data_IF_018109015731
#
_entry.id   IF_018109015731
#
_cell.length_a   1.000
_cell.length_b   1.000
_cell.length_c   1.000
_cell.angle_alpha   90.00
_cell.angle_beta   90.00
_cell.angle_gamma   90.00
#
_symmetry.space_group_name_H-M   'P 1'
#
loop_
_entity.id
_entity.type
_entity.pdbx_description
1 polymer ?
#
# COMPACT_ATOMS: atom_id res chain seq x y z
N UNK A 1 13.53 -52.42 32.40
CA UNK A 1 11.95 -52.55 32.06
C UNK A 1 11.26 -52.03 31.24
N UNK A 2 10.67 -52.80 30.19
CA UNK A 2 10.07 -52.14 28.62
C UNK A 2 8.88 -52.06 28.95
N UNK A 3 8.49 -50.69 29.15
CA UNK A 3 7.65 -49.86 29.18
C UNK A 3 6.39 -50.37 28.14
N UNK A 4 5.39 -51.42 27.97
CA UNK A 4 4.50 -52.04 27.05
C UNK A 4 3.32 -51.18 27.12
N UNK A 5 3.46 -49.70 26.04
CA UNK A 5 2.55 -49.01 25.37
C UNK A 5 0.87 -50.15 25.74
N UNK A 6 0.95 -50.51 25.11
CA UNK A 6 0.04 -51.28 24.63
C UNK A 6 -0.72 -52.20 25.73
N UNK A 7 0.21 -52.93 26.64
CA UNK A 7 -0.94 -53.46 27.61
C UNK A 7 -0.97 -52.53 28.77
N UNK A 8 -0.57 -51.57 29.09
CA UNK A 8 -0.88 -50.40 29.52
C UNK A 8 -1.99 -49.82 29.52
N UNK A 9 -1.80 -49.61 28.05
CA UNK A 9 -3.26 -48.52 27.86
C UNK A 9 -4.88 -49.62 28.18
N UNK A 10 -4.62 -51.10 27.86
CA UNK A 10 -5.28 -51.90 27.87
C UNK A 10 -5.69 -52.16 29.49
N UNK A 11 -4.71 -52.18 29.98
CA UNK A 11 -5.08 -52.49 31.78
C UNK A 11 -5.51 -51.62 32.34
N UNK A 12 -5.23 -50.48 32.12
CA UNK A 12 -5.47 -48.76 32.56
C UNK A 12 -6.29 -47.97 31.54
N UNK A 13 -7.56 -48.13 31.15
CA UNK A 13 -8.40 -47.76 30.35
C UNK A 13 -8.59 -46.30 30.51
N UNK A 14 -9.31 -45.83 32.18
CA UNK A 14 -9.26 -44.31 32.46
C UNK A 14 -8.35 -43.61 31.67
N UNK A 15 -7.02 -43.67 32.11
CA UNK A 15 -6.08 -42.47 31.37
C UNK A 15 -6.91 -42.13 30.34
N UNK A 16 -6.23 -43.13 29.31
CA UNK A 16 -6.41 -43.27 27.78
C UNK A 16 -7.92 -42.77 27.37
N UNK A 17 -9.26 -43.20 27.65
CA UNK A 17 -10.28 -42.30 27.63
C UNK A 17 -10.07 -40.64 28.18
N UNK A 18 -9.69 -40.42 28.89
CA UNK A 18 -9.00 -38.93 28.77
C UNK A 18 -8.68 -37.99 28.69
N UNK A 19 -7.35 -38.93 28.11
CA UNK A 19 -6.34 -38.18 27.07
C UNK A 19 -7.23 -37.70 25.81
N UNK A 20 -8.30 -39.14 25.68
CA UNK A 20 -8.54 -38.82 24.25
C UNK A 20 -10.08 -38.22 24.19
N UNK A 21 -10.50 -37.30 25.39
CA UNK A 21 -11.33 -36.56 25.44
C UNK A 21 -10.72 -35.12 25.49
N UNK A 22 -9.59 -34.78 26.13
CA UNK A 22 -9.31 -34.01 26.25
C UNK A 22 -8.43 -33.58 24.76
N UNK A 23 -7.86 -34.38 23.96
CA UNK A 23 -7.49 -34.58 22.80
C UNK A 23 -8.75 -34.16 21.45
N UNK A 24 -9.66 -34.73 21.93
CA UNK A 24 -10.77 -34.53 20.64
C UNK A 24 -11.62 -33.13 21.21
N UNK A 25 -11.41 -32.25 22.46
CA UNK A 25 -12.16 -31.19 23.12
C UNK A 25 -10.84 -29.80 22.18
N UNK A 26 -9.66 -30.19 22.59
CA UNK A 26 -9.37 -29.52 22.00
C UNK A 26 -8.84 -29.15 21.20
N UNK A 27 -8.75 -30.58 19.67
CA UNK A 27 -8.63 -30.57 18.28
C UNK A 27 -10.13 -29.66 17.77
N UNK A 28 -11.31 -29.77 18.62
CA UNK A 28 -12.38 -29.05 18.29
C UNK A 28 -12.35 -27.48 18.71
N UNK A 29 -12.25 -27.35 19.84
CA UNK A 29 -11.46 -25.91 19.60
C UNK A 29 -11.20 -25.37 19.16
N UNK A 30 -9.44 -25.96 18.57
CA UNK A 30 -8.74 -25.22 17.45
C UNK A 30 -8.89 -25.34 16.26
N UNK A 31 -10.11 -26.41 15.94
CA UNK A 31 -10.83 -26.14 14.19
C UNK A 31 -11.37 -24.99 14.34
N UNK A 32 -12.23 -24.95 15.58
CA UNK A 32 -13.28 -23.53 15.28
C UNK A 32 -12.72 -21.69 15.17
N UNK A 33 -10.97 -22.42 15.67
CA UNK A 33 -10.13 -21.33 15.76
C UNK A 33 -9.50 -20.82 14.53
N UNK A 34 -9.32 -21.82 13.97
CA UNK A 34 -8.33 -21.82 13.04
C UNK A 34 -9.10 -21.04 11.30
N UNK A 35 -8.44 -19.80 10.64
CA UNK A 35 -8.78 -18.73 9.92
C UNK A 35 -8.75 -19.76 8.51
N UNK A 36 -9.32 -18.90 7.69
CA UNK A 36 -9.74 -19.88 6.48
C UNK A 36 -9.18 -18.32 5.01
N UNK A 37 -8.24 -19.03 4.48
CA UNK A 37 -7.40 -18.44 3.32
C UNK A 37 -6.99 -19.28 2.37
N UNK A 38 -7.08 -19.27 1.19
CA UNK A 38 -6.24 -19.63 -0.35
C UNK A 38 -5.15 -20.12 -0.52
N UNK A 39 -3.91 -19.50 0.21
CA UNK A 39 -2.46 -19.74 0.36
C UNK A 39 -2.06 -19.58 1.51
N UNK A 40 -1.33 -20.35 1.98
CA UNK A 40 -0.59 -20.46 3.15
C UNK A 40 -0.02 -18.49 3.85
N UNK A 41 0.19 -18.15 4.88
CA UNK A 41 0.75 -17.30 4.76
C UNK A 41 2.26 -17.28 5.10
N UNK A 42 2.95 -17.43 3.07
CA UNK A 42 4.05 -17.35 3.02
C UNK A 42 4.76 -15.41 3.29
N UNK A 43 5.64 -15.22 4.26
CA UNK A 43 6.66 -14.23 4.08
C UNK A 43 7.78 -14.75 2.54
N UNK A 44 7.17 -14.14 1.25
CA UNK A 44 7.97 -13.99 0.58
C UNK A 44 9.17 -13.29 0.67
N UNK A 45 10.49 -13.20 1.09
CA UNK A 45 11.50 -12.77 1.25
C UNK A 45 11.96 -11.89 -0.11
N UNK A 46 11.54 -10.71 -0.58
CA UNK A 46 12.18 -10.18 -2.06
C UNK A 46 11.83 -8.97 -1.58
N UNK A 47 13.19 -8.75 -2.22
CA UNK A 47 14.07 -6.75 -2.31
C UNK A 47 13.58 -6.23 -3.56
N UNK A 48 12.71 -4.84 -3.41
CA UNK A 48 12.96 -4.34 -4.85
C UNK A 48 14.15 -3.28 -5.04
N UNK A 49 14.51 -3.26 -5.80
CA UNK A 49 15.84 -2.10 -6.01
C UNK A 49 15.10 -1.02 -7.03
N UNK A 50 15.27 0.37 -7.03
CA UNK A 50 14.54 1.09 -8.07
C UNK A 50 15.40 2.25 -8.22
N UNK A 51 16.05 2.54 -9.46
CA UNK A 51 16.88 3.60 -9.61
C UNK A 51 16.31 4.13 -11.18
N UNK A 52 16.51 5.40 -11.08
CA UNK A 52 15.81 6.12 -11.70
C UNK A 52 17.45 7.61 -12.27
N UNK A 53 16.96 7.22 -13.67
CA UNK A 53 18.16 7.98 -14.55
C UNK A 53 17.49 8.77 -15.62
N UNK A 54 16.94 10.23 -15.17
CA UNK A 54 16.30 10.87 -16.57
C UNK A 54 16.97 11.33 -17.62
N UNK A 55 16.24 10.76 -18.79
CA UNK A 55 16.54 10.91 -20.04
C UNK A 55 17.97 9.86 -20.55
N UNK A 56 18.29 8.74 -19.76
CA UNK A 56 18.56 7.91 -20.07
C UNK A 56 17.34 6.39 -20.76
N UNK A 57 18.66 6.19 -22.24
CA UNK A 57 18.04 4.84 -23.04
C UNK A 57 17.88 3.70 -22.07
N UNK A 58 17.25 2.47 -22.50
CA UNK A 58 17.01 1.39 -21.66
C UNK A 58 18.40 0.83 -21.23
N UNK A 59 19.25 0.59 -23.00
CA UNK A 59 20.31 -0.26 -22.98
C UNK A 59 21.32 0.42 -22.16
N UNK A 60 21.11 1.66 -22.11
CA UNK A 60 22.48 2.24 -21.64
C UNK A 60 22.09 2.29 -19.68
N UNK A 61 21.37 2.53 -19.15
CA UNK A 61 20.56 1.82 -17.92
C UNK A 61 21.13 0.35 -18.11
N UNK A 62 20.80 -0.34 -18.63
CA UNK A 62 20.86 -2.23 -18.68
C UNK A 62 22.40 -2.33 -18.14
N UNK A 63 23.11 -1.23 -18.92
CA UNK A 63 24.85 -1.67 -19.10
C UNK A 63 25.40 -0.57 -17.65
N UNK A 64 25.00 0.28 -17.31
CA UNK A 64 25.80 1.47 -16.84
C UNK A 64 25.07 1.48 -14.94
N UNK A 65 23.58 0.56 -15.04
CA UNK A 65 23.15 0.53 -13.77
C UNK A 65 22.70 -0.39 -13.34
N UNK A 66 21.26 -1.43 -14.29
CA UNK A 66 21.17 -2.90 -14.11
C UNK A 66 22.13 -3.71 -13.68
N UNK A 67 23.05 -4.12 -14.25
CA UNK A 67 24.56 -5.01 -14.27
C UNK A 67 25.06 -4.60 -13.05
N UNK A 68 25.39 -3.12 -13.00
CA UNK A 68 26.28 -3.03 -11.55
C UNK A 68 25.36 -3.79 -10.39
N UNK A 69 24.06 -3.47 -10.34
CA UNK A 69 23.07 -3.49 -9.55
C UNK A 69 22.91 -5.12 -8.78
N UNK A 70 22.79 -5.91 -10.08
CA UNK A 70 22.90 -7.46 -10.28
C UNK A 70 24.02 -8.08 -9.72
N UNK A 71 25.00 -7.66 -10.32
CA UNK A 71 26.51 -7.83 -9.81
C UNK A 71 27.06 -7.92 -8.41
N UNK A 72 26.62 -6.95 -8.12
CA UNK A 72 26.51 -6.39 -6.40
C UNK A 72 25.59 -7.36 -5.71
N UNK A 73 24.24 -7.28 -5.74
CA UNK A 73 23.85 -8.19 -5.03
C UNK A 73 23.83 -9.56 -5.35
N UNK A 74 24.55 -10.41 -6.26
CA UNK A 74 24.71 -11.32 -6.72
C UNK A 74 25.45 -12.28 -5.68
N UNK A 75 26.07 -11.41 -5.03
CA UNK A 75 27.17 -11.74 -3.95
C UNK A 75 26.55 -12.08 -2.94
N UNK A 76 25.62 -12.19 -2.63
CA UNK A 76 24.42 -12.17 -1.55
C UNK A 76 24.01 -13.51 -1.75
N UNK A 77 24.14 -14.29 -0.14
CA UNK A 77 23.52 -15.62 0.03
C UNK A 77 22.23 -16.31 0.41
N UNK A 78 21.78 -16.55 -0.14
CA UNK A 78 20.19 -17.40 0.04
C UNK A 78 19.33 -16.83 -1.50
N UNK A 79 20.20 -16.39 -2.38
CA UNK A 79 18.63 -15.94 -3.74
C UNK A 79 18.38 -17.02 -4.24
N UNK A 80 17.60 -17.02 -4.62
CA UNK A 80 16.60 -17.93 -5.34
C UNK A 80 16.95 -17.57 -6.89
N UNK A 81 15.89 -16.06 -7.18
CA UNK A 81 15.81 -15.19 -8.37
C UNK A 81 16.17 -13.80 -8.38
N UNK A 82 16.61 -13.25 -9.62
CA UNK A 82 16.73 -11.73 -9.64
C UNK A 82 16.38 -11.52 -11.00
N UNK A 83 15.52 -10.78 -11.13
CA UNK A 83 14.84 -10.45 -12.19
C UNK A 83 15.00 -8.44 -11.92
N UNK A 84 15.36 -8.07 -13.45
CA UNK A 84 15.52 -6.84 -13.77
C UNK A 84 14.55 -6.51 -14.68
N UNK A 85 14.14 -5.40 -14.43
CA UNK A 85 13.35 -4.59 -15.88
C UNK A 85 13.30 -3.14 -15.58
N UNK A 86 13.33 -3.11 -17.04
CA UNK A 86 14.31 -1.37 -17.37
C UNK A 86 13.39 -0.85 -18.88
N UNK A 87 12.71 0.27 -18.10
CA UNK A 87 12.04 1.14 -18.92
C UNK A 87 12.43 2.16 -19.55
N UNK A 88 12.47 3.44 -19.99
CA UNK A 88 12.93 4.98 -20.07
C UNK A 88 13.07 5.69 -18.69
N UNK A 89 13.96 5.51 -18.46
CA UNK A 89 14.63 6.34 -17.31
C UNK A 89 14.48 5.54 -15.97
N UNK A 90 13.73 4.58 -16.58
CA UNK A 90 13.89 3.36 -14.65
C UNK A 90 14.09 2.04 -14.75
N UNK A 91 14.96 1.48 -13.98
CA UNK A 91 15.90 0.60 -13.77
C UNK A 91 15.05 -0.20 -12.46
N UNK A 92 14.29 -1.43 -12.35
CA UNK A 92 13.97 -2.13 -11.03
C UNK A 92 14.22 -3.51 -11.53
N UNK A 93 14.87 -3.87 -9.99
CA UNK A 93 15.61 -5.03 -10.21
C UNK A 93 15.05 -5.57 -8.86
N UNK A 94 14.39 -6.82 -9.18
CA UNK A 94 13.32 -7.61 -7.98
C UNK A 94 14.68 -8.33 -7.58
N UNK A 95 15.09 -9.17 -6.48
CA UNK A 95 16.00 -10.14 -5.83
C UNK A 95 15.15 -10.48 -4.80
N UNK A 96 14.33 -12.14 -5.09
CA UNK A 96 13.79 -13.51 -4.43
C UNK A 96 15.00 -14.22 -3.59
N UNK A 97 14.71 -13.96 -2.41
CA UNK A 97 15.61 -14.86 -1.54
C UNK A 97 14.91 -16.45 -1.71
N UNK A 98 15.92 -17.38 -1.20
CA UNK A 98 15.09 -18.56 -0.75
C UNK A 98 14.07 -18.59 0.54
N UNK A 99 12.86 -19.50 0.57
CA UNK A 99 12.24 -19.14 1.59
C UNK A 99 12.85 -19.60 2.81
N UNK A 100 11.70 -18.79 3.77
CA UNK A 100 12.92 -18.95 5.40
C UNK A 100 13.82 -18.33 5.98
N UNK A 101 14.52 -17.07 4.31
CA UNK A 101 15.52 -16.35 4.74
C UNK A 101 14.70 -14.76 5.55
N UNK A 102 15.28 -14.51 6.67
CA UNK A 102 14.83 -13.50 7.23
C UNK A 102 14.90 -12.12 6.46
N UNK A 103 13.22 -11.46 6.21
CA UNK A 103 13.02 -10.69 5.05
C UNK A 103 13.73 -8.86 5.13
N UNK A 104 13.86 -8.88 6.48
CA UNK A 104 14.72 -7.71 7.25
C UNK A 104 16.19 -7.75 6.97
N UNK A 105 16.92 -8.75 7.49
CA UNK A 105 18.08 -8.56 7.10
C UNK A 105 18.41 -9.18 5.93
N UNK A 106 17.60 -9.77 4.60
CA UNK A 106 17.77 -9.47 3.46
C UNK A 106 17.52 -8.23 2.80
N UNK A 107 17.03 -7.50 3.18
CA UNK A 107 16.87 -6.05 2.73
C UNK A 107 17.96 -5.03 3.30
N UNK A 108 18.84 -5.49 4.61
CA UNK A 108 19.52 -4.55 4.88
C UNK A 108 20.77 -5.33 4.42
N UNK A 109 21.19 -6.60 3.22
CA UNK A 109 21.88 -6.82 3.18
C UNK A 109 22.62 -6.45 1.51
N UNK A 110 21.01 -6.81 0.88
CA UNK A 110 20.80 -5.96 -0.73
C UNK A 110 21.47 -4.09 -0.05
N UNK A 111 20.80 -3.46 0.83
CA UNK A 111 21.06 -1.93 0.82
C UNK A 111 22.73 -1.86 0.93
N UNK A 112 23.25 -2.63 1.76
CA UNK A 112 24.93 -1.90 2.13
C UNK A 112 25.29 -2.65 0.75
N UNK A 113 24.99 -3.94 0.28
CA UNK A 113 25.52 -4.07 -1.05
C UNK A 113 25.51 -3.07 -2.42
N UNK A 114 24.36 -2.43 -1.93
CA UNK A 114 24.24 -1.28 -3.15
C UNK A 114 24.63 0.29 -3.17
N UNK A 115 24.94 0.41 -1.72
CA UNK A 115 25.34 1.43 -0.60
C UNK A 115 27.45 1.26 -1.18
N UNK A 116 27.84 0.18 -1.30
CA UNK A 116 28.81 -0.26 -1.86
C UNK A 116 29.44 0.27 -3.32
N UNK A 117 28.38 -0.05 -4.16
CA UNK A 117 28.82 0.29 -5.42
C UNK A 117 28.01 1.85 -5.93
N UNK A 118 27.21 2.36 -5.20
CA UNK A 118 26.86 3.73 -5.27
C UNK A 118 27.84 4.67 -6.66
N UNK A 119 29.29 4.65 -5.62
CA UNK A 119 30.41 5.34 -6.58
C UNK A 119 30.94 4.86 -8.12
N UNK A 120 30.53 3.55 -8.24
CA UNK A 120 30.70 3.03 -9.30
C UNK A 120 28.90 3.23 -10.62
N UNK A 121 27.85 3.83 -10.15
CA UNK A 121 26.88 4.24 -10.80
C UNK A 121 27.12 5.78 -11.28
N UNK A 122 26.10 6.00 -12.15
CA UNK A 122 26.46 7.30 -12.99
C UNK A 122 26.19 8.24 -11.93
N UNK A 123 27.00 9.53 -12.01
CA UNK A 123 26.48 10.62 -11.41
C UNK A 123 25.24 11.11 -11.37
N UNK A 124 24.85 11.34 -12.55
CA UNK A 124 23.26 12.03 -12.97
C UNK A 124 21.96 10.38 -12.75
N UNK A 125 22.10 9.26 -12.15
CA UNK A 125 21.47 8.64 -11.63
C UNK A 125 20.78 9.19 -9.99
N UNK A 126 19.65 8.97 -9.53
CA UNK A 126 18.96 9.49 -8.73
C UNK A 126 19.26 8.20 -7.30
N UNK A 127 19.18 8.40 -6.41
CA UNK A 127 19.50 7.50 -5.05
C UNK A 127 19.05 6.33 -5.04
N UNK A 128 19.54 5.28 -5.29
CA UNK A 128 18.77 3.90 -5.34
C UNK A 128 17.59 3.90 -4.31
N UNK A 129 16.80 3.41 -4.46
CA UNK A 129 15.69 3.25 -3.55
C UNK A 129 15.43 1.57 -3.32
N UNK A 130 15.87 0.74 -2.09
CA UNK A 130 15.54 -0.33 -1.62
C UNK A 130 14.82 -0.38 -0.84
N UNK A 131 13.70 -1.51 -1.40
CA UNK A 131 12.51 -1.82 -0.50
C UNK A 131 12.11 -2.86 -0.15
N UNK A 132 11.35 -3.52 0.55
CA UNK A 132 11.22 -4.74 0.97
C UNK A 132 9.89 -4.66 0.38
N UNK A 133 9.65 -6.09 -0.64
CA UNK A 133 7.99 -6.44 -1.35
C UNK A 133 7.44 -7.28 -0.23
N UNK A 134 5.89 -6.81 -0.12
CA UNK A 134 5.48 -7.42 0.66
C UNK A 134 4.23 -8.11 -0.11
N UNK A 135 4.29 -9.37 -0.38
CA UNK A 135 3.18 -10.40 -1.12
C UNK A 135 2.11 -10.84 -0.80
N UNK A 136 2.48 -10.69 1.03
CA UNK A 136 1.11 -10.88 1.95
C UNK A 136 0.29 -9.74 1.82
N UNK A 137 -0.73 -9.49 0.88
CA UNK A 137 -1.59 -8.46 1.50
C UNK A 137 -2.63 -8.07 0.03
N UNK A 138 -1.73 -8.85 -1.28
CA UNK A 138 -2.94 -8.74 -2.42
C UNK A 138 -4.71 -8.70 -2.90
N UNK A 139 -5.04 -7.53 -3.34
CA UNK A 139 -6.12 -6.98 -3.36
C UNK A 139 -7.28 -8.27 -3.24
N UNK A 140 -7.73 -7.81 -1.84
CA UNK A 140 -8.97 -9.30 -1.50
C UNK A 140 -10.24 -8.36 -2.48
N UNK A 141 -10.22 -7.46 -2.21
CA UNK A 141 -11.75 -6.71 -2.62
C UNK A 141 -11.70 -5.39 -3.48
N UNK A 142 -12.65 -5.42 -5.00
CA UNK A 142 -12.56 -4.46 -5.27
C UNK A 142 -14.24 -4.16 -5.71
N UNK A 143 -13.69 -2.88 -5.45
CA UNK A 143 -15.32 -1.48 -5.68
C UNK A 143 -15.74 -1.18 -6.28
N UNK A 144 -16.49 -0.64 -7.22
CA UNK A 144 -16.90 0.33 -8.07
C UNK A 144 -17.68 1.04 -7.12
N UNK A 145 -17.51 2.46 -7.19
CA UNK A 145 -18.16 3.78 -6.89
C UNK A 145 -18.79 4.28 -8.18
N UNK A 146 -19.96 4.39 -8.34
CA UNK A 146 -20.76 5.47 -9.29
C UNK A 146 -21.83 6.09 -8.44
N UNK A 147 -22.07 7.03 -9.35
CA UNK A 147 -23.04 7.81 -9.11
C UNK A 147 -23.71 8.17 -10.55
N UNK A 148 -24.81 8.68 -10.66
CA UNK A 148 -25.45 9.49 -12.20
C UNK A 148 -25.48 10.85 -11.80
N UNK A 149 -25.34 11.47 -10.56
CA UNK A 149 -25.45 12.92 -10.23
C UNK A 149 -24.25 13.38 -9.45
N UNK A 150 -23.28 12.86 -9.49
CA UNK A 150 -21.77 13.37 -9.14
C UNK A 150 -20.96 13.18 -10.37
N UNK A 151 -20.06 14.22 -10.11
CA UNK A 151 -18.65 14.20 -11.32
C UNK A 151 -17.59 12.99 -10.62
N UNK A 152 -16.56 12.54 -11.63
CA UNK A 152 -15.74 12.03 -10.98
C UNK A 152 -14.61 12.16 -10.11
N UNK A 153 -14.82 13.82 -9.79
CA UNK A 153 -13.66 14.70 -9.38
C UNK A 153 -14.64 14.08 -7.93
N UNK A 154 -15.73 14.66 -7.66
CA UNK A 154 -16.51 14.42 -5.91
C UNK A 154 -16.46 12.72 -5.85
N UNK A 155 -16.58 11.87 -6.79
CA UNK A 155 -16.34 10.72 -6.95
C UNK A 155 -14.72 10.07 -5.80
N UNK A 156 -14.34 10.70 -6.62
CA UNK A 156 -12.80 10.59 -6.03
C UNK A 156 -12.68 10.67 -4.99
N UNK A 157 -12.67 12.52 -4.42
CA UNK A 157 -12.71 12.72 -2.83
C UNK A 157 -13.48 12.00 -2.27
N UNK A 158 -14.30 11.29 -2.06
CA UNK A 158 -15.79 10.97 -1.57
C UNK A 158 -15.03 9.46 -1.11
N UNK A 159 -14.10 8.63 -2.53
CA UNK A 159 -13.35 7.45 -1.91
C UNK A 159 -12.09 7.71 -0.85
N UNK A 160 -11.14 9.17 -1.50
CA UNK A 160 -9.97 9.02 -0.31
C UNK A 160 -10.41 9.26 0.87
N UNK A 161 -11.12 10.33 1.13
CA UNK A 161 -11.76 10.91 2.31
C UNK A 161 -12.59 10.32 3.40
N UNK A 162 -13.40 9.67 2.73
CA UNK A 162 -14.46 9.01 3.63
C UNK A 162 -14.65 7.33 3.55
N UNK A 163 -14.52 7.08 2.51
CA UNK A 163 -14.90 5.57 2.42
C UNK A 163 -13.27 4.65 2.59
N UNK A 164 -12.04 5.19 2.18
CA UNK A 164 -11.01 5.00 2.44
C UNK A 164 -10.75 4.83 4.13
N UNK A 165 -10.79 6.14 4.65
CA UNK A 165 -10.42 6.08 5.87
C UNK A 165 -11.41 4.90 6.62
N UNK A 166 -13.09 5.04 6.79
CA UNK A 166 -13.30 3.86 7.33
C UNK A 166 -13.24 2.76 6.93
N UNK A 167 -12.62 2.26 5.94
CA UNK A 167 -11.95 0.83 5.88
C UNK A 167 -10.65 0.59 5.91
N UNK A 168 -9.75 1.27 6.13
CA UNK A 168 -8.60 1.50 6.66
C UNK A 168 -8.92 0.77 8.36
N UNK A 169 -10.08 1.44 8.67
CA UNK A 169 -9.81 1.37 10.39
C UNK A 169 -10.59 -0.48 10.71
N UNK A 170 -10.86 -1.50 9.66
CA UNK A 170 -11.31 -2.45 9.77
C UNK A 170 -9.64 -3.19 9.86
N UNK A 171 -9.68 -4.19 11.08
CA UNK A 171 -8.75 -5.03 11.48
C UNK A 171 -8.37 -6.23 10.33
N UNK A 172 -7.11 -5.89 10.02
CA UNK A 172 -6.36 -6.54 8.53
C UNK A 172 -6.29 -5.91 7.29
N UNK A 173 -7.02 -4.59 7.42
CA UNK A 173 -6.45 -3.57 6.54
C UNK A 173 -5.67 -3.06 6.32
N UNK A 174 -4.75 -3.31 5.38
CA UNK A 174 -3.32 -2.36 5.21
C UNK A 174 -3.45 -0.96 4.27
N UNK A 175 -4.56 -1.57 3.43
CA UNK A 175 -4.31 -0.21 2.29
C UNK A 175 -5.85 -0.45 1.56
N UNK A 176 -6.18 1.27 1.25
CA UNK A 176 -7.20 1.35 -0.22
C UNK A 176 -6.84 1.98 -0.83
N UNK A 177 -6.40 1.30 -2.02
CA UNK A 177 -5.95 1.71 -3.29
C UNK A 177 -7.27 2.35 -4.37
N UNK A 178 -7.24 3.55 -4.66
CA UNK A 178 -8.24 3.92 -5.57
C UNK A 178 -7.53 3.71 -7.21
N UNK A 179 -8.46 3.24 -8.20
CA UNK A 179 -7.58 3.24 -9.73
C UNK A 179 -8.75 4.22 -10.01
N UNK A 180 -8.32 4.77 -11.14
CA UNK A 180 -9.36 5.58 -11.80
C UNK A 180 -9.27 6.53 -10.99
N UNK A 181 -10.34 7.59 -11.58
CA UNK A 181 -10.80 9.02 -10.62
C UNK A 181 -9.49 9.73 -11.20
N UNK A 182 -9.60 11.52 -10.28
CA UNK A 182 -9.08 12.13 -10.45
C UNK A 182 -8.26 12.80 -9.03
N UNK A 183 -6.72 13.07 -9.18
CA UNK A 183 -6.46 13.61 -7.71
C UNK A 183 -6.51 14.98 -7.61
N UNK A 184 -6.84 15.04 -6.54
CA UNK A 184 -7.03 16.26 -5.96
C UNK A 184 -5.89 17.89 -6.21
N UNK A 185 -5.20 18.31 -7.05
CA UNK A 185 -4.41 19.77 -7.14
C UNK A 185 -4.60 20.80 -7.01
N UNK A 186 -4.01 21.51 -6.52
CA UNK A 186 -3.84 23.21 -6.25
C UNK A 186 -3.05 23.87 -7.46
N UNK A 187 -3.78 24.03 -8.69
CA UNK A 187 -3.30 24.52 -9.30
C UNK A 187 -2.86 25.76 -9.71
N UNK A 188 -1.16 26.53 -10.05
CA UNK A 188 -0.64 27.55 -9.82
C UNK A 188 -0.67 28.11 -11.39
N UNK A 189 -1.55 28.99 -12.56
CA UNK A 189 -1.20 28.75 -13.43
C UNK A 189 -0.37 30.20 -14.03
N UNK A 190 0.22 30.44 -13.62
CA UNK A 190 1.00 31.38 -14.20
C UNK A 190 0.89 32.69 -15.13
N UNK A 191 0.65 34.09 -15.40
CA UNK A 191 0.31 34.81 -16.59
C UNK A 191 2.17 35.30 -17.10
N UNK A 192 2.51 34.65 -18.48
CA UNK A 192 3.46 35.22 -18.73
C UNK A 192 3.92 36.68 -19.20
N UNK A 193 2.51 37.61 -19.38
CA UNK A 193 2.89 38.52 -19.27
C UNK A 193 3.30 39.59 -18.38
N UNK A 194 2.57 38.96 -16.92
CA UNK A 194 2.75 39.84 -15.95
C UNK A 194 3.53 39.16 -15.22
N UNK A 195 4.45 38.11 -15.42
CA UNK A 195 5.79 38.08 -14.75
C UNK A 195 6.54 38.86 -15.64
N UNK A 196 7.04 39.39 -17.00
CA UNK A 196 7.37 40.04 -17.52
C UNK A 196 7.28 41.39 -17.57
N UNK A 197 6.01 41.66 -16.84
CA UNK A 197 6.29 43.43 -16.31
C UNK A 197 6.40 43.46 -15.37
N UNK A 198 6.81 42.56 -14.19
CA UNK A 198 7.19 42.25 -13.07
C UNK A 198 8.32 41.82 -12.87
N UNK A 199 9.22 41.43 -13.79
CA UNK A 199 10.33 40.80 -13.98
C UNK A 199 10.96 39.86 -12.95
N UNK A 200 10.17 39.25 -13.21
CA UNK A 200 10.31 37.94 -12.58
C UNK A 200 9.88 36.55 -13.18
N UNK A 201 10.83 35.52 -12.61
CA UNK A 201 10.86 34.31 -13.64
C UNK A 201 9.64 33.40 -13.02
N UNK A 202 9.54 32.16 -13.67
CA UNK A 202 8.18 31.42 -13.18
C UNK A 202 9.29 29.97 -12.32
N UNK A 203 10.56 30.08 -12.27
CA UNK A 203 11.35 29.34 -11.16
C UNK A 203 11.87 30.08 -10.38
N UNK A 204 11.86 30.94 -9.86
CA UNK A 204 11.64 31.92 -9.34
C UNK A 204 10.35 32.04 -8.61
N UNK A 205 9.32 32.11 -8.86
CA UNK A 205 7.82 32.03 -8.34
C UNK A 205 7.91 30.24 -7.90
N UNK A 206 8.08 29.10 -8.63
CA UNK A 206 7.89 27.66 -7.83
C UNK A 206 9.55 27.74 -7.02
N UNK A 207 10.41 28.49 -6.71
CA UNK A 207 11.27 28.41 -5.47
C UNK A 207 10.88 28.54 -4.64
N UNK A 208 10.24 29.86 -4.83
CA UNK A 208 9.33 30.16 -3.29
C UNK A 208 8.07 29.55 -2.88
N UNK A 209 7.61 29.24 -3.84
CA UNK A 209 6.40 28.13 -3.34
C UNK A 209 6.77 27.16 -2.93
N UNK A 210 7.99 26.69 -3.21
CA UNK A 210 8.40 25.18 -2.30
C UNK A 210 9.26 25.65 -1.13
N UNK A 211 10.11 27.13 -0.87
CA UNK A 211 10.16 27.54 0.40
C UNK A 211 8.96 27.98 1.14
N UNK A 212 8.21 27.97 0.84
CA UNK A 212 7.21 28.56 1.87
C UNK A 212 6.43 26.75 2.83
N UNK A 213 6.15 26.10 1.51
CA UNK A 213 5.80 24.73 2.18
C UNK A 213 6.81 23.61 2.63
N UNK A 214 7.55 24.02 3.60
CA UNK A 214 8.80 23.32 4.29
C UNK A 214 8.22 24.38 5.98
N UNK A 215 7.79 23.65 7.21
CA UNK A 215 8.34 23.64 8.36
C UNK A 215 9.49 23.70 8.78
N UNK A 216 10.07 24.70 8.79
CA UNK A 216 11.26 24.98 9.66
C UNK A 216 11.22 24.46 11.32
N UNK A 217 12.30 24.11 12.01
CA UNK A 217 12.46 23.92 13.22
C UNK A 217 13.26 25.62 13.62
N UNK A 218 12.35 26.03 14.47
CA UNK A 218 12.75 27.32 14.93
C UNK A 218 13.81 27.66 16.50
N UNK A 219 13.91 26.08 17.01
CA UNK A 219 15.00 25.81 17.65
C UNK A 219 14.17 25.37 19.10
N UNK A 220 14.39 25.83 20.59
CA UNK A 220 14.11 25.75 21.64
C UNK A 220 13.96 26.90 22.42
N UNK A 221 13.78 27.67 23.54
CA UNK A 221 13.59 28.65 24.11
C UNK A 221 12.73 28.09 25.61
N UNK A 222 13.90 28.56 26.66
CA UNK A 222 13.44 28.38 27.90
C UNK A 222 12.88 29.64 28.19
N UNK A 223 11.25 28.96 28.70
CA UNK A 223 10.38 30.49 29.12
C UNK A 223 9.61 29.89 30.54
N UNK A 224 10.05 30.47 31.52
CA UNK A 224 9.34 30.23 32.84
C UNK A 224 9.50 28.92 32.95
N UNK A 225 10.89 28.56 33.40
CA UNK A 225 11.66 27.06 33.91
C UNK A 225 10.66 26.02 32.99
N UNK A 226 10.12 26.20 31.80
CA UNK A 226 9.64 24.68 30.96
C UNK A 226 10.66 25.46 29.70
N UNK A 227 11.04 24.04 28.78
CA UNK A 227 11.17 24.23 27.52
C UNK A 227 10.47 24.37 26.40
N UNK A 228 10.14 25.28 25.65
CA UNK A 228 9.26 24.98 24.54
C UNK A 228 9.91 24.91 22.97
N UNK A 229 9.66 24.41 22.05
CA UNK A 229 10.23 24.50 20.87
C UNK A 229 9.23 25.58 20.09
N UNK A 230 9.95 26.26 19.43
CA UNK A 230 9.36 27.07 18.30
C UNK A 230 9.67 26.46 17.29
N UNK A 231 8.72 26.85 16.52
CA UNK A 231 8.98 26.35 14.75
C UNK A 231 8.07 27.15 13.92
N UNK A 232 8.23 27.65 12.57
CA UNK A 232 7.28 28.02 11.51
C UNK A 232 6.82 26.81 11.15
N UNK A 233 5.37 27.48 10.96
CA UNK A 233 4.61 26.44 9.95
C UNK A 233 4.79 27.16 8.63
N UNK A 234 5.48 26.18 8.06
CA UNK A 234 5.14 26.65 6.74
C UNK A 234 4.50 25.43 5.66
N UNK A 235 3.00 26.02 5.30
CA UNK A 235 1.78 25.78 4.73
C UNK A 235 1.16 26.64 4.33
N UNK A 236 0.45 27.04 3.38
CA UNK A 236 -0.55 27.16 3.24
C UNK A 236 -1.84 26.51 3.54
N UNK A 237 -2.91 26.78 4.62
CA UNK A 237 -3.93 25.62 4.86
C UNK A 237 -5.20 25.39 4.36
N UNK A 238 -5.70 26.95 3.33
CA UNK A 238 -6.24 27.32 2.36
C UNK A 238 -5.61 28.09 1.38
N UNK A 239 -6.86 27.52 0.15
CA UNK A 239 -6.45 27.88 -1.31
C UNK A 239 -6.03 29.38 -1.44
N UNK A 240 -7.04 30.36 -0.76
CA UNK A 240 -6.90 31.74 -0.20
C UNK A 240 -5.79 32.05 0.04
N UNK A 241 -4.94 31.54 1.32
CA UNK A 241 -3.81 31.33 1.84
C UNK A 241 -3.00 31.30 1.07
N UNK A 242 -2.53 30.21 0.21
CA UNK A 242 -1.63 30.41 -0.91
C UNK A 242 -2.03 31.73 -1.93
N UNK A 243 -3.33 32.29 -2.73
CA UNK A 243 -3.48 33.16 -3.20
C UNK A 243 -2.57 35.03 -2.44
N UNK A 244 -3.10 34.62 -1.79
CA UNK A 244 -2.28 36.04 -0.71
C UNK A 244 -1.05 36.10 -0.19
N UNK A 245 -0.34 34.96 -0.49
CA UNK A 245 1.19 34.26 -0.40
C UNK A 245 1.95 35.39 -1.02
N UNK A 246 2.98 36.22 -0.35
CA UNK A 246 3.72 37.60 -1.01
C UNK A 246 4.60 36.96 -1.46
N UNK A 247 5.29 36.87 -2.84
CA UNK A 247 6.33 36.81 -3.61
C UNK A 247 7.01 37.91 -3.92
N UNK A 248 8.44 37.68 -3.09
CA UNK A 248 9.46 38.82 -3.55
C UNK A 248 9.65 39.00 -4.54
N UNK A 249 10.04 40.19 -5.39
CA UNK A 249 10.62 40.50 -7.11
C UNK A 249 11.85 40.93 -6.46
N UNK A 250 12.62 40.83 -8.05
CA UNK A 250 13.77 41.04 -8.08
C UNK A 250 14.91 42.45 -7.76
N UNK A 251 13.43 43.16 -7.53
CA UNK A 251 13.61 45.08 -6.99
C UNK A 251 13.53 45.13 -5.66
N UNK A 252 13.37 43.74 -4.93
CA UNK A 252 13.20 43.76 -3.37
C UNK A 252 11.34 44.57 -3.17
N UNK A 253 10.36 44.31 -3.59
CA UNK A 253 9.18 44.89 -3.75
C UNK A 253 8.30 43.22 -3.52
N UNK A 254 7.16 43.49 -2.99
CA UNK A 254 6.40 41.89 -3.33
C UNK A 254 5.04 41.85 -3.69
N UNK A 255 4.18 41.14 -4.64
CA UNK A 255 3.11 41.09 -4.58
C UNK A 255 2.90 39.58 -4.33
N UNK A 256 0.84 39.45 -4.37
CA UNK A 256 0.19 38.43 -3.91
C UNK A 256 0.80 37.16 -4.90
N UNK A 257 0.88 36.11 -5.30
CA UNK A 257 0.64 35.56 -6.02
C UNK A 257 -0.75 35.52 -7.01
N UNK A 258 -1.44 35.64 -6.29
CA UNK A 258 -2.71 36.23 -7.47
C UNK A 258 -2.19 36.93 -8.41
N UNK A 259 -1.70 38.00 -8.08
CA UNK A 259 -1.29 39.22 -8.80
C UNK A 259 -0.27 38.83 -10.07
N UNK A 260 0.77 37.38 -10.35
CA UNK A 260 0.93 36.54 -10.91
C UNK A 260 0.67 36.26 -11.93
N UNK A 261 -0.56 35.34 -11.45
CA UNK A 261 -1.37 34.50 -12.34
C UNK A 261 -2.33 33.86 -10.99
N UNK A 262 -3.36 32.80 -11.81
CA UNK A 262 -4.31 32.39 -11.37
C UNK A 262 -4.04 31.18 -10.45
N UNK A 263 -4.31 31.09 -9.33
CA UNK A 263 -4.59 30.06 -8.33
C UNK A 263 -6.02 29.34 -8.35
N UNK A 264 -6.28 28.00 -8.78
CA UNK A 264 -7.57 27.41 -8.75
C UNK A 264 -7.26 26.22 -7.98
N UNK A 265 -8.00 25.53 -7.11
CA UNK A 265 -8.45 24.57 -6.56
C UNK A 265 -8.82 23.68 -7.50
N UNK A 266 -8.56 22.36 -7.90
CA UNK A 266 -9.04 21.72 -9.32
C UNK A 266 -8.56 20.13 -9.01
N UNK A 267 -8.61 19.57 -10.07
CA UNK A 267 -8.03 17.96 -9.99
C UNK A 267 -6.87 17.76 -11.22
N UNK A 268 -6.52 16.88 -11.25
CA UNK A 268 -5.03 16.19 -12.07
C UNK A 268 -5.72 16.26 -13.12
N UNK A 269 -5.04 16.43 -14.15
CA UNK A 269 -5.75 16.00 -16.12
C UNK A 269 -6.18 13.94 -15.70
N UNK A 270 -6.90 13.82 -15.89
CA UNK A 270 -7.84 12.75 -16.31
C UNK A 270 -6.79 12.09 -17.27
N UNK A 271 -5.82 11.11 -16.82
CA UNK A 271 -5.49 10.28 -17.52
C UNK A 271 -5.52 8.93 -17.70
N UNK A 272 -6.54 8.39 -16.93
CA UNK A 272 -7.82 7.46 -16.63
C UNK A 272 -9.43 7.71 -16.40
N UNK A 273 -10.02 6.52 -17.35
CA UNK A 273 -11.19 6.34 -17.30
C UNK A 273 -11.39 4.92 -16.59
N UNK A 274 -12.23 5.56 -15.53
CA UNK A 274 -13.19 4.03 -15.05
C UNK A 274 -14.70 4.25 -15.65
N UNK A 275 -15.24 3.16 -16.35
CA UNK A 275 -16.39 2.80 -16.31
C UNK A 275 -17.28 1.72 -15.59
N UNK A 276 -18.09 1.65 -15.36
CA UNK A 276 -19.10 0.84 -14.64
C UNK A 276 -20.64 0.82 -15.35
N UNK A 277 -20.68 -0.03 -16.25
CA UNK A 277 -21.89 -0.47 -16.83
C UNK A 277 -22.44 0.61 -17.97
N UNK A 278 -21.51 1.27 -18.21
CA UNK A 278 -21.24 2.53 -19.26
C UNK A 278 -21.46 3.61 -18.71
N UNK A 279 -21.60 3.67 -17.63
CA UNK A 279 -21.44 5.43 -16.34
C UNK A 279 -20.36 5.43 -15.45
N UNK A 280 -19.84 6.72 -15.74
CA UNK A 280 -18.38 7.00 -15.12
C UNK A 280 -18.60 6.15 -13.62
N UNK A 281 -16.82 5.88 -13.05
CA UNK A 281 -17.00 5.05 -12.55
C UNK A 281 -15.50 5.60 -11.60
N UNK A 282 -15.28 5.29 -9.80
CA UNK A 282 -14.48 5.58 -9.73
C UNK A 282 -14.20 4.05 -8.78
N UNK A 283 -12.76 3.24 -9.09
CA UNK A 283 -12.66 1.83 -8.50
C UNK A 283 -11.83 1.92 -7.27
N UNK A 284 -11.89 1.18 -6.12
CA UNK A 284 -10.85 0.92 -5.23
C UNK A 284 -10.71 -0.19 -4.95
N UNK A 285 -9.82 -0.81 -4.86
CA UNK A 285 -8.86 -1.86 -4.08
C UNK A 285 -8.76 -2.26 -2.67
N UNK A 286 -9.49 -2.79 -2.23
CA UNK A 286 -8.94 -3.22 -0.79
C UNK A 286 -7.83 -4.08 -0.34
N UNK A 287 -6.62 -4.17 0.14
CA UNK A 287 -5.35 -4.84 0.19
C UNK A 287 -5.54 -4.81 1.95
N UNK A 288 -5.43 -6.71 2.01
CA UNK A 288 -4.62 -6.91 3.49
C UNK A 288 -3.62 -6.88 3.98
N UNK A 289 -3.61 -7.16 5.38
CA UNK A 289 -2.17 -6.74 6.08
C UNK A 289 -1.72 -8.54 5.86
N UNK A 290 -0.27 -8.30 6.27
CA UNK A 290 0.50 -9.30 6.02
C UNK A 290 -0.13 -10.17 7.16
N UNK A 291 -0.29 -11.74 7.42
CA UNK A 291 -0.80 -12.34 8.83
C UNK A 291 -1.42 -12.17 8.89
N UNK A 292 -3.12 -11.74 7.94
CA UNK A 292 -4.92 -11.31 8.35
C UNK A 292 -5.29 -12.52 7.51
N UNK A 293 -6.37 -13.35 8.12
CA UNK A 293 -6.80 -14.04 7.41
C UNK A 293 -7.95 -13.79 6.32
N UNK A 294 -8.09 -14.36 5.41
CA UNK A 294 -8.81 -13.17 3.89
C UNK A 294 -10.46 -13.19 3.93
N UNK A 295 -10.89 -14.60 4.65
CA UNK A 295 -12.26 -14.34 4.68
C UNK A 295 -12.66 -13.47 5.81
N UNK A 296 -11.41 -13.55 6.85
CA UNK A 296 -11.97 -12.54 8.46
C UNK A 296 -12.17 -10.76 7.69
N UNK A 297 -10.86 -10.80 7.13
CA UNK A 297 -10.89 -9.29 6.64
C UNK A 297 -12.02 -9.20 5.89
N UNK A 298 -12.46 -9.63 4.45
CA UNK A 298 -13.21 -9.65 3.76
C UNK A 298 -15.12 -9.17 4.63
N UNK A 299 -15.23 -10.36 5.51
CA UNK A 299 -16.21 -9.87 5.91
C UNK A 299 -16.16 -8.65 6.91
N UNK A 300 -15.12 -8.28 7.55
CA UNK A 300 -15.18 -6.83 8.30
C UNK A 300 -15.76 -5.83 7.18
N UNK A 301 -14.77 -5.87 6.15
CA UNK A 301 -15.26 -4.76 4.92
C UNK A 301 -16.43 -4.98 4.74
N UNK A 302 -17.06 -5.68 4.21
CA UNK A 302 -18.74 -5.86 4.05
C UNK A 302 -19.09 -5.30 5.09
N UNK A 303 -19.06 -5.43 6.13
CA UNK A 303 -20.21 -5.44 7.50
C UNK A 303 -19.00 -3.39 7.52
N UNK A 304 -18.31 -3.13 7.06
CA UNK A 304 -17.93 -1.18 7.05
C UNK A 304 -18.27 -0.82 5.84
N UNK A 305 -18.77 -1.75 4.90
CA UNK A 305 -19.33 -1.02 3.73
C UNK A 305 -21.01 -0.95 3.94
N UNK A 306 -21.65 -2.03 4.66
CA UNK A 306 -22.94 -2.16 4.95
C UNK A 306 -23.26 -0.91 5.66
N UNK A 307 -22.37 -0.35 6.77
CA UNK A 307 -22.37 0.94 7.44
C UNK A 307 -22.14 1.94 6.73
N UNK A 308 -21.23 2.11 5.55
CA UNK A 308 -21.20 3.41 5.24
C UNK A 308 -22.33 3.27 4.34
N UNK A 309 -22.36 2.68 3.48
CA UNK A 309 -24.29 2.52 2.85
C UNK A 309 -25.28 3.77 3.56
N UNK A 310 -25.45 3.38 4.80
CA UNK A 310 -26.33 4.06 5.33
C UNK A 310 -25.95 5.65 5.71
N UNK A 311 -25.07 5.92 5.65
CA UNK A 311 -24.14 7.17 6.04
C UNK A 311 -23.97 7.83 4.97
N UNK A 312 -23.69 7.29 4.03
CA UNK A 312 -23.71 7.92 2.31
C UNK A 312 -25.14 8.22 1.76
N UNK A 313 -24.45 9.58 0.76
CA UNK A 313 -25.85 10.08 0.01
C UNK A 313 -26.54 9.24 -0.93
N UNK A 314 -27.79 8.98 -0.80
CA UNK A 314 -28.45 7.78 -1.66
C UNK A 314 -28.02 8.05 -3.34
N UNK A 315 -27.62 8.87 -3.63
CA UNK A 315 -27.11 8.68 -4.99
C UNK A 315 -25.80 7.75 -5.22
N UNK A 316 -24.70 7.52 -4.19
CA UNK A 316 -24.07 6.56 -4.62
C UNK A 316 -24.19 5.25 -4.47
N UNK A 317 -23.67 4.36 -5.54
CA UNK A 317 -23.64 3.43 -5.87
C UNK A 317 -22.58 2.23 -5.39
N UNK A 318 -22.32 1.34 -3.86
CA UNK A 318 -21.16 0.78 -3.78
C UNK A 318 -21.65 -0.87 -4.56
N UNK A 319 -20.55 -1.05 -5.32
CA UNK A 319 -20.67 -1.98 -5.82
C UNK A 319 -19.61 -3.13 -5.60
N UNK A 320 -19.75 -4.08 -5.34
CA UNK A 320 -18.64 -5.70 -5.25
C UNK A 320 -18.20 -5.76 -6.38
N UNK A 321 -17.09 -5.65 -7.63
CA UNK A 321 -16.78 -6.17 -8.80
C UNK A 321 -16.61 -7.52 -8.53
N UNK A 322 -15.10 -7.74 -7.61
CA UNK A 322 -14.69 -8.76 -7.31
C UNK A 322 -14.22 -9.02 -6.10
N UNK A 323 -14.20 -10.40 -6.15
CA UNK A 323 -13.73 -10.96 -4.22
C UNK A 323 -12.85 -12.17 -4.42
N UNK A 324 -12.39 -12.26 -3.87
CA UNK A 324 -11.01 -13.40 -3.98
C UNK A 324 -11.88 -15.08 -2.99
N UNK A 325 -12.22 -13.97 -1.35
CA UNK A 325 -13.05 -14.71 -0.66
C UNK A 325 -14.33 -15.31 -1.43
N UNK A 326 -15.04 -15.25 -1.97
CA UNK A 326 -16.29 -16.22 -2.38
C UNK A 326 -15.91 -17.41 -2.53
N UNK A 327 -14.71 -17.88 -3.61
CA UNK A 327 -14.03 -18.68 -4.52
C UNK A 327 -13.31 -19.73 -2.87
N UNK A 328 -13.13 -18.85 -2.30
CA UNK A 328 -12.39 -19.61 -1.61
C UNK A 328 -13.10 -20.33 -0.47
N UNK A 329 -14.56 -19.50 -0.06
CA UNK A 329 -15.23 -20.06 1.04
C UNK A 329 -15.94 -21.01 0.32
N UNK A 330 -16.31 -21.29 -0.65
CA UNK A 330 -16.80 -22.21 -1.30
C UNK A 330 -16.36 -23.24 -1.36
N UNK A 331 -14.81 -23.71 -1.65
CA UNK A 331 -13.68 -24.11 -1.79
C UNK A 331 -13.73 -24.72 -0.29
N UNK A 332 -13.98 -24.20 0.47
CA UNK A 332 -13.54 -24.28 1.97
C UNK A 332 -14.94 -25.40 2.36
N UNK A 333 -15.90 -25.27 2.10
CA UNK A 333 -17.57 -25.81 2.38
C UNK A 333 -17.50 -27.19 1.20
N UNK A 334 -17.27 -26.92 -0.22
CA UNK A 334 -17.08 -28.08 -0.41
C UNK A 334 -15.97 -29.55 0.10
N UNK A 335 -14.98 -28.83 0.99
CA UNK A 335 -13.77 -29.49 1.94
C UNK A 335 -14.65 -29.90 2.73
N UNK A 336 -15.60 -29.22 3.36
CA UNK A 336 -16.37 -29.89 4.75
C UNK A 336 -17.39 -30.85 4.30
N UNK A 337 -17.92 -30.80 3.63
CA UNK A 337 -19.01 -31.20 2.77
C UNK A 337 -18.48 -32.79 2.59
N UNK A 338 -17.28 -32.61 1.57
CA UNK A 338 -16.53 -34.03 1.35
C UNK A 338 -15.80 -34.60 2.32
N UNK A 339 -15.56 -33.89 3.62
CA UNK A 339 -15.10 -34.99 5.23
C UNK A 339 -15.78 -35.61 5.68
N UNK A 340 -17.23 -34.75 5.60
CA UNK A 340 -18.63 -35.15 5.95
C UNK A 340 -19.21 -36.86 5.40
N UNK A 341 -18.90 -36.13 4.24
CA UNK A 341 -19.47 -37.65 2.93
C UNK A 341 -18.45 -38.52 3.30
N UNK A 342 -17.49 -38.52 3.07
CA UNK A 342 -16.59 -39.17 3.16
C UNK A 342 -16.44 -40.81 4.73
N UNK A 343 -16.89 -39.48 5.76
CA UNK A 343 -16.69 -39.73 7.63
C UNK A 343 -17.64 -40.47 7.30
N UNK A 344 -18.74 -40.47 6.55
CA UNK A 344 -20.47 -40.83 6.64
C UNK A 344 -19.93 -42.82 5.41
N UNK A 345 -19.70 -42.34 5.13
CA UNK A 345 -19.22 -43.38 3.83
C UNK A 345 -18.42 -44.97 4.47
N UNK A 346 -17.39 -44.02 5.38
CA UNK A 346 -16.40 -44.90 5.74
C UNK A 346 -17.10 -45.66 7.09
N UNK A 347 -17.61 -44.92 7.97
CA UNK A 347 -18.41 -45.30 8.92
C UNK A 347 -19.57 -46.47 8.44
N UNK A 348 -20.20 -46.34 7.51
CA UNK A 348 -21.29 -47.30 6.79
C UNK A 348 -20.02 -48.29 6.01
N UNK A 349 -19.20 -48.26 5.35
CA UNK A 349 -18.58 -49.54 4.91
C UNK A 349 -18.02 -50.21 5.96
N UNK A 350 -17.11 -49.62 6.52
CA UNK A 350 -16.50 -50.35 7.71
C UNK A 350 -17.18 -51.09 9.21
N UNK A 351 -18.15 -50.22 9.35
CA UNK A 351 -18.94 -50.36 11.02
C UNK A 351 -20.01 -51.23 10.40
#
# INVERSE_FOLDING_TARGET
MSFHVSSWSIKKPVPTIVMFLILGIVGMMSFFGLGIDENPNIDVPVVSITVSQQGAGPTELESQVTKKIEDSVAGLGNIDKIISTITDGNSTTLVEFVLGTDTDRATNDVRNAVDQIRQDLPQDAEEPIVQRQEFSGGAIMTYAVASKKRSVEELSELVDRNISRALLNVSGVAQVNRRGGVDREIRVDLDPSRLQALGITATQVNDQIRAFNINLPGGRGSLSGGEQSVRTLGSAKTVEDLKSYRIVLSDGASVPLSDLGEVRDGFAEPRQAAYFNGEPAVTFAVLRSTGSTMVTVEEGVRKAVAKLKKTLPEDIELRLLFTTADGIRDSYQATIEALILGSILTVVTVG
#
